data_IF_746337570553
#
_entry.id   IF_746337570553
#
_cell.length_a   1.000
_cell.length_b   1.000
_cell.length_c   1.000
_cell.angle_alpha   90.00
_cell.angle_beta   90.00
_cell.angle_gamma   90.00
#
_symmetry.space_group_name_H-M   'P 1'
#
loop_
_entity.id
_entity.type
_entity.pdbx_description
1 polymer ?
#
# COMPACT_ATOMS: atom_id res chain seq x y z
N UNK A 1 -3.99 -3.03 24.32
CA UNK A 1 -5.71 -2.62 24.85
C UNK A 1 -5.63 -2.72 26.73
N UNK A 2 -4.31 -3.10 27.33
CA UNK A 2 -4.86 -3.61 28.80
C UNK A 2 -4.59 -2.52 29.44
N UNK A 3 -3.29 -1.53 29.16
CA UNK A 3 -3.35 -0.34 30.40
C UNK A 3 -3.47 1.19 30.25
N UNK A 4 -5.06 1.38 29.81
CA UNK A 4 -5.64 2.40 29.30
C UNK A 4 -6.51 3.23 30.65
N UNK A 5 -5.83 3.75 31.32
CA UNK A 5 -6.54 4.67 32.55
C UNK A 5 -8.02 4.89 32.52
N UNK A 6 -9.28 4.98 33.57
CA UNK A 6 -10.80 5.01 32.47
C UNK A 6 -10.92 6.57 31.98
N UNK A 7 -10.20 7.08 32.71
CA UNK A 7 -9.57 8.84 32.69
C UNK A 7 -9.36 8.78 30.58
N UNK A 8 -8.95 8.30 30.18
CA UNK A 8 -8.45 8.01 28.64
C UNK A 8 -8.87 7.40 27.94
N UNK A 9 -9.82 6.20 28.31
CA UNK A 9 -10.88 5.46 27.36
C UNK A 9 -11.89 6.60 27.47
N UNK A 10 -12.12 7.95 29.05
CA UNK A 10 -13.19 8.93 28.29
C UNK A 10 -13.14 9.45 27.37
N UNK A 11 -11.66 9.85 27.58
CA UNK A 11 -10.71 10.77 26.47
C UNK A 11 -11.11 10.67 25.17
N UNK A 12 -11.11 9.20 24.50
CA UNK A 12 -11.51 8.63 23.58
C UNK A 12 -12.58 8.70 23.09
N UNK A 13 -13.59 7.98 23.52
CA UNK A 13 -14.87 8.38 23.50
C UNK A 13 -15.45 9.88 23.32
N UNK A 14 -15.27 11.10 24.10
CA UNK A 14 -15.63 12.27 23.42
C UNK A 14 -14.47 12.62 22.70
N UNK A 15 -13.32 12.50 22.17
CA UNK A 15 -12.82 12.52 20.84
C UNK A 15 -13.74 11.83 19.67
N UNK A 16 -14.10 11.40 19.69
CA UNK A 16 -14.98 10.28 18.51
C UNK A 16 -16.07 10.80 18.96
N UNK A 17 -17.10 11.29 19.63
CA UNK A 17 -17.98 12.49 19.50
C UNK A 17 -18.21 13.44 18.85
N UNK A 18 -17.17 14.27 18.97
CA UNK A 18 -16.77 15.31 19.07
C UNK A 18 -16.27 15.35 17.11
N UNK A 19 -15.72 14.36 17.01
CA UNK A 19 -15.26 14.37 15.84
C UNK A 19 -15.76 14.29 14.07
N UNK A 20 -15.39 15.05 13.43
CA UNK A 20 -15.83 15.86 11.88
C UNK A 20 -15.91 14.43 11.26
N UNK A 21 -17.23 13.30 11.15
CA UNK A 21 -17.09 12.47 10.26
C UNK A 21 -17.02 13.21 8.71
N UNK A 22 -17.09 14.39 8.46
CA UNK A 22 -16.69 14.60 6.74
C UNK A 22 -15.53 13.99 6.18
N UNK A 23 -14.33 13.93 7.39
CA UNK A 23 -12.73 13.93 7.04
C UNK A 23 -12.73 12.43 6.94
N UNK A 24 -13.81 11.33 7.68
CA UNK A 24 -13.54 10.26 7.58
C UNK A 24 -14.09 9.84 6.65
N UNK A 25 -15.54 10.34 5.55
CA UNK A 25 -15.90 10.31 4.56
C UNK A 25 -14.90 10.28 3.26
N UNK A 26 -14.48 11.34 3.32
CA UNK A 26 -13.35 11.91 2.27
C UNK A 26 -12.16 10.87 2.56
N UNK A 27 -11.50 10.53 3.51
CA UNK A 27 -10.28 9.39 3.32
C UNK A 27 -10.76 8.31 3.17
N UNK A 28 -12.30 7.91 3.43
CA UNK A 28 -12.63 6.19 3.04
C UNK A 28 -12.87 6.54 1.25
N UNK A 29 -13.29 7.78 0.57
CA UNK A 29 -13.46 8.10 -0.50
C UNK A 29 -11.94 7.80 -1.58
N UNK A 30 -10.96 8.97 -1.09
CA UNK A 30 -9.78 8.88 -1.01
C UNK A 30 -8.87 7.62 -1.35
N UNK A 31 -9.04 6.62 -0.46
CA UNK A 31 -8.34 5.57 -0.21
C UNK A 31 -9.12 4.34 -1.25
N UNK A 32 -10.87 4.42 -1.39
CA UNK A 32 -11.21 3.72 -2.75
C UNK A 32 -10.93 4.34 -4.18
N UNK A 33 -10.41 5.48 -3.93
CA UNK A 33 -9.64 5.90 -5.53
C UNK A 33 -8.17 5.17 -5.74
N UNK A 34 -7.41 5.42 -4.35
CA UNK A 34 -6.23 4.83 -4.00
C UNK A 34 -5.84 3.56 -4.81
N UNK A 35 -6.98 2.95 -4.46
CA UNK A 35 -6.97 1.14 -4.75
C UNK A 35 -7.49 1.05 -6.07
N UNK A 36 -8.12 2.01 -6.51
CA UNK A 36 -8.57 1.66 -8.34
C UNK A 36 -7.51 2.06 -9.04
N UNK A 37 -7.01 2.92 -8.74
CA UNK A 37 -5.57 3.53 -9.07
C UNK A 37 -4.58 2.63 -9.30
N UNK A 38 -4.38 2.05 -8.39
CA UNK A 38 -3.22 0.26 -7.69
C UNK A 38 -3.46 -0.52 -8.76
N UNK A 39 -4.93 -0.56 -8.96
CA UNK A 39 -5.83 -2.01 -10.03
C UNK A 39 -5.48 -1.50 -11.37
N UNK A 40 -5.65 -0.33 -11.37
CA UNK A 40 -5.53 0.15 -13.03
C UNK A 40 -3.69 0.21 -13.44
N UNK A 41 -2.98 0.40 -12.44
CA UNK A 41 -1.33 0.67 -13.05
C UNK A 41 -1.06 -1.21 -12.62
N UNK A 42 -1.67 -1.64 -12.24
CA UNK A 42 -1.12 -3.50 -12.11
C UNK A 42 -1.67 -3.75 -13.53
N UNK A 43 -3.06 -3.38 -14.19
CA UNK A 43 -3.37 -3.71 -15.51
C UNK A 43 -2.62 -3.41 -16.39
N UNK A 44 -1.94 -2.22 -16.27
CA UNK A 44 -0.85 -1.24 -17.41
C UNK A 44 0.48 -2.65 -17.45
N UNK A 45 0.36 -2.91 -16.17
CA UNK A 45 1.81 -4.42 -16.52
C UNK A 45 1.54 -5.40 -16.75
N UNK A 46 0.33 -5.66 -17.34
CA UNK A 46 -0.23 -6.77 -17.82
C UNK A 46 -0.42 -6.81 -18.98
N UNK A 47 -0.45 -5.50 -19.96
CA UNK A 47 -0.55 -5.75 -21.69
C UNK A 47 0.45 -5.72 -22.33
N UNK A 48 1.95 -5.25 -21.78
CA UNK A 48 2.91 -5.93 -22.65
C UNK A 48 3.08 -7.28 -22.48
N UNK A 49 2.38 -8.28 -21.82
CA UNK A 49 2.53 -9.69 -21.71
C UNK A 49 0.78 -10.27 -22.48
N UNK A 50 0.35 -9.22 -23.13
CA UNK A 50 -0.84 -9.49 -24.00
C UNK A 50 -2.10 -10.17 -23.14
N UNK A 51 -2.12 -10.15 -21.68
CA UNK A 51 -3.37 -10.20 -21.04
C UNK A 51 -4.03 -8.67 -20.61
N UNK A 52 -5.39 -8.87 -21.11
CA UNK A 52 -6.33 -7.32 -21.01
C UNK A 52 -7.01 -7.85 -20.17
N UNK A 53 -6.92 -7.82 -18.70
CA UNK A 53 -7.99 -8.47 -17.65
C UNK A 53 -8.94 -7.25 -17.68
N UNK A 54 -9.90 -7.37 -17.06
CA UNK A 54 -11.76 -6.66 -17.02
C UNK A 54 -11.22 -5.76 -15.35
N UNK A 55 -10.55 -4.40 -15.65
CA UNK A 55 -10.81 -3.48 -14.90
C UNK A 55 -11.58 -3.71 -13.43
N UNK A 56 -12.46 -4.40 -12.97
CA UNK A 56 -13.73 -5.00 -11.68
C UNK A 56 -12.82 -5.87 -11.41
N UNK A 57 -12.22 -6.76 -12.41
CA UNK A 57 -11.59 -7.79 -11.86
C UNK A 57 -10.26 -7.48 -11.08
N UNK A 58 -9.58 -6.91 -11.84
CA UNK A 58 -8.03 -6.52 -11.09
C UNK A 58 -8.50 -5.67 -10.10
N UNK A 59 -9.64 -4.28 -9.75
CA UNK A 59 -9.82 -4.03 -8.60
C UNK A 59 -10.45 -4.66 -7.19
N UNK A 60 -11.48 -5.74 -7.73
CA UNK A 60 -11.82 -7.12 -6.46
C UNK A 60 -10.47 -7.97 -6.09
N UNK A 61 -9.92 -8.15 -6.89
CA UNK A 61 -8.32 -8.90 -6.88
C UNK A 61 -7.64 -7.86 -6.23
N UNK A 62 -7.33 -6.70 -5.80
CA UNK A 62 -6.52 -5.72 -5.14
C UNK A 62 -6.92 -5.68 -3.71
N UNK A 63 -8.68 -5.59 -3.79
CA UNK A 63 -9.34 -5.61 -2.61
C UNK A 63 -9.44 -6.68 -1.60
N UNK A 64 -9.14 -7.60 -2.48
CA UNK A 64 -9.02 -8.99 -1.57
C UNK A 64 -7.75 -9.38 -1.09
N UNK A 65 -6.86 -8.91 -2.07
CA UNK A 65 -5.62 -8.75 -1.15
C UNK A 65 -5.39 -7.99 -0.35
N UNK A 66 -5.77 -6.82 0.44
CA UNK A 66 -5.90 -5.63 1.03
C UNK A 66 -6.56 -6.42 2.44
N UNK A 67 -7.73 -7.07 2.21
CA UNK A 67 -8.30 -8.16 2.80
C UNK A 67 -7.63 -9.54 4.19
N UNK A 68 -6.88 -9.91 2.78
CA UNK A 68 -6.20 -10.98 3.07
C UNK A 68 -4.59 -10.35 3.81
N UNK A 69 -4.28 -9.57 3.37
CA UNK A 69 -3.55 -9.10 4.28
C UNK A 69 -3.32 -8.25 5.73
N UNK A 70 -5.04 -8.20 6.23
CA UNK A 70 -5.19 -8.23 7.93
C UNK A 70 -5.01 -9.32 8.11
N UNK A 71 -5.55 -10.55 7.46
CA UNK A 71 -5.11 -12.11 8.49
C UNK A 71 -3.79 -12.48 8.98
N UNK A 72 -3.01 -12.27 6.98
CA UNK A 72 -1.26 -12.71 7.70
C UNK A 72 -0.67 -11.36 7.02
N UNK A 73 0.73 -11.29 7.35
CA UNK A 73 1.38 -10.13 6.35
C UNK A 73 1.58 -10.78 4.72
N UNK A 74 1.54 -10.47 4.02
CA UNK A 74 2.06 -11.22 2.64
C UNK A 74 1.17 -11.72 2.18
N UNK A 75 0.29 -11.93 2.46
CA UNK A 75 -0.72 -13.38 2.15
C UNK A 75 -1.37 -12.94 0.79
N UNK A 76 -1.72 -11.22 1.25
CA UNK A 76 -2.62 -10.35 -0.29
C UNK A 76 -1.80 -10.16 -1.59
N UNK A 77 -0.75 -10.33 -1.83
CA UNK A 77 0.41 -10.37 -2.91
C UNK A 77 0.01 -12.06 -3.28
N UNK A 78 0.02 -12.84 -2.67
CA UNK A 78 -0.42 -14.20 -3.56
C UNK A 78 -1.58 -14.54 -3.67
N UNK A 79 -2.57 -13.92 -2.91
CA UNK A 79 -4.13 -13.92 -2.98
C UNK A 79 -4.44 -13.06 -3.98
N UNK A 80 -4.16 -11.95 -4.55
CA UNK A 80 -4.36 -11.33 -5.62
C UNK A 80 -3.86 -11.94 -7.72
N UNK A 81 -3.12 -12.79 -7.06
CA UNK A 81 -2.64 -13.32 -8.35
C UNK A 81 -3.21 -14.49 -8.41
N UNK A 82 -3.35 -15.51 -7.32
CA UNK A 82 -4.49 -16.62 -7.37
C UNK A 82 -6.39 -16.20 -8.28
N UNK A 83 -6.46 -14.93 -7.52
CA UNK A 83 -7.93 -14.55 -8.35
C UNK A 83 -7.84 -13.97 -10.06
N UNK A 84 -7.09 -13.51 -10.27
CA UNK A 84 -6.58 -13.20 -11.47
C UNK A 84 -6.37 -14.55 -12.29
N UNK A 85 -5.92 -15.64 -11.77
CA UNK A 85 -5.51 -17.01 -12.20
C UNK A 85 -6.76 -17.80 -12.60
N UNK A 86 -7.85 -17.41 -11.98
CA UNK A 86 -9.17 -18.17 -11.64
C UNK A 86 -10.12 -17.58 -12.65
N UNK A 87 -10.08 -16.04 -12.52
CA UNK A 87 -11.04 -15.35 -13.33
C UNK A 87 -10.39 -14.48 -14.52
N UNK A 88 -9.48 -14.30 -14.71
CA UNK A 88 -8.53 -13.76 -16.02
C UNK A 88 -8.14 -14.87 -16.97
N UNK A 89 -8.28 -15.80 -16.19
CA UNK A 89 -6.73 -17.03 -16.92
C UNK A 89 -5.29 -16.69 -17.65
N UNK A 90 -5.22 -15.86 -16.02
CA UNK A 90 -3.50 -15.26 -16.30
C UNK A 90 -2.85 -16.33 -15.58
N UNK A 91 -1.89 -17.03 -15.57
CA UNK A 91 -0.52 -17.97 -15.24
C UNK A 91 -0.11 -17.19 -13.71
N UNK A 92 -0.54 -18.25 -12.70
CA UNK A 92 0.39 -17.49 -11.43
C UNK A 92 1.33 -17.13 -11.67
N UNK A 93 2.76 -17.62 -12.54
CA UNK A 93 3.61 -16.82 -12.25
C UNK A 93 4.00 -16.04 -13.16
N UNK A 94 3.15 -15.57 -13.84
CA UNK A 94 3.10 -14.80 -15.08
C UNK A 94 2.98 -13.22 -14.28
N UNK A 95 1.64 -13.37 -13.32
CA UNK A 95 1.26 -12.22 -12.64
C UNK A 95 1.91 -11.92 -11.20
N UNK A 96 2.40 -12.98 -10.91
CA UNK A 96 3.05 -12.95 -9.40
C UNK A 96 4.52 -12.42 -10.05
N UNK A 97 5.09 -13.00 -11.11
CA UNK A 97 6.57 -12.60 -11.94
C UNK A 97 6.44 -10.71 -11.31
N UNK A 98 4.77 -10.37 -12.13
CA UNK A 98 5.36 -8.75 -12.07
C UNK A 98 5.33 -7.97 -10.64
N UNK A 99 4.20 -8.48 -9.67
CA UNK A 99 4.32 -8.51 -8.37
C UNK A 99 5.69 -8.00 -8.01
N UNK A 100 6.69 -9.16 -8.17
CA UNK A 100 8.06 -9.41 -7.60
C UNK A 100 8.78 -7.88 -7.98
N UNK A 101 8.48 -8.19 -9.69
CA UNK A 101 9.31 -6.80 -10.53
C UNK A 101 8.68 -5.68 -9.92
N UNK A 102 7.71 -4.87 -9.49
CA UNK A 102 7.12 -4.04 -8.78
C UNK A 102 8.02 -3.39 -7.47
N UNK A 103 8.09 -5.04 -6.92
CA UNK A 103 8.72 -4.57 -5.38
C UNK A 103 10.34 -4.01 -6.13
N UNK A 104 10.82 -4.66 -6.87
CA UNK A 104 12.07 -4.78 -7.00
C UNK A 104 12.17 -3.07 -7.57
N UNK A 105 11.35 -2.46 -8.41
CA UNK A 105 11.60 -1.50 -8.61
C UNK A 105 11.83 -0.26 -7.81
N UNK A 106 10.49 -0.81 -7.04
CA UNK A 106 9.85 0.29 -5.44
C UNK A 106 11.23 0.33 -4.80
N UNK A 107 11.99 -1.21 -4.40
CA UNK A 107 13.03 -0.98 -3.40
C UNK A 107 14.37 -0.15 -4.57
N UNK A 108 14.56 -0.08 -5.50
CA UNK A 108 15.65 0.09 -6.51
C UNK A 108 15.05 1.87 -6.22
N UNK A 109 14.04 2.52 -6.08
CA UNK A 109 13.59 3.67 -6.49
C UNK A 109 14.33 4.03 -5.26
N UNK A 110 13.31 3.49 -4.17
CA UNK A 110 13.95 3.80 -2.77
C UNK A 110 15.26 4.17 -2.11
N UNK A 111 15.78 2.83 -2.85
CA UNK A 111 17.56 2.88 -2.52
C UNK A 111 18.26 4.61 -3.04
N UNK A 112 17.76 4.40 -4.25
CA UNK A 112 18.48 6.06 -4.97
C UNK A 112 17.61 7.37 -4.58
N UNK A 113 16.52 7.40 -3.96
CA UNK A 113 16.00 8.43 -3.34
C UNK A 113 17.07 8.66 -1.70
N UNK A 114 16.97 7.41 -1.10
CA UNK A 114 17.81 7.60 -0.42
C UNK A 114 19.30 8.24 0.24
N UNK A 115 19.94 7.88 -1.01
CA UNK A 115 21.22 8.33 -1.52
C UNK A 115 21.16 9.59 -1.80
N UNK A 116 20.18 9.72 -2.38
CA UNK A 116 20.41 11.45 -3.21
C UNK A 116 20.04 12.31 -2.28
N UNK A 117 19.13 12.24 -1.12
CA UNK A 117 18.39 12.78 -0.29
C UNK A 117 19.69 13.04 0.50
N UNK A 118 20.40 11.86 0.92
CA UNK A 118 21.69 11.91 1.92
C UNK A 118 23.05 13.03 1.59
N UNK A 119 22.93 12.77 0.43
CA UNK A 119 23.96 13.28 -0.65
C UNK A 119 24.02 15.02 -0.26
N UNK A 120 21.95 14.70 -0.69
CA UNK A 120 21.73 16.86 -0.71
C UNK A 120 21.88 17.19 0.76
N UNK A 121 21.16 16.42 1.64
CA UNK A 121 21.70 17.16 3.02
C UNK A 121 23.04 16.71 4.11
N UNK A 122 23.55 16.31 3.54
CA UNK A 122 25.15 15.85 3.93
C UNK A 122 25.39 17.24 4.73
N UNK A 123 25.41 18.55 4.59
CA UNK A 123 25.57 19.55 5.30
C UNK A 123 24.87 19.51 6.35
N UNK A 124 23.37 19.26 6.73
CA UNK A 124 22.75 19.27 7.97
C UNK A 124 23.02 18.31 8.41
N UNK A 125 23.18 16.96 8.11
CA UNK A 125 23.50 16.01 9.01
C UNK A 125 24.90 16.13 9.39
N UNK A 126 25.55 16.70 9.05
CA UNK A 126 27.31 16.81 10.05
C UNK A 126 27.05 18.29 10.84
N UNK A 127 26.51 18.91 10.65
CA UNK A 127 26.12 20.27 11.49
C UNK A 127 25.42 19.10 13.17
N UNK A 128 24.14 18.47 12.80
CA UNK A 128 23.96 17.54 13.61
C UNK A 128 24.59 16.49 14.35
N UNK A 129 25.34 15.94 13.51
CA UNK A 129 26.33 15.14 13.94
C UNK A 129 27.23 15.50 15.19
N UNK A 130 28.01 16.87 14.58
CA UNK A 130 28.83 17.77 15.38
C UNK A 130 28.19 18.16 16.60
N UNK A 131 27.02 19.09 16.52
CA UNK A 131 26.33 19.42 17.63
C UNK A 131 25.48 18.41 18.86
N UNK A 132 25.78 16.86 18.34
CA UNK A 132 24.58 16.48 19.38
C UNK A 132 25.94 15.15 19.84
N UNK A 133 26.86 15.01 19.19
CA UNK A 133 28.37 13.99 19.36
C UNK A 133 29.17 14.69 19.72
#
# INVERSE_FOLDING_TARGET
MSNLTASQKHEIFQSLKIADYTWIAVAILLGMLSHLSRAMRWKILMEPMGYKPRTANVFMAVLIGYLANLALPRLGEVSRCGILTRYEKIPFNKSFGTVITERAIDMLTFVLLFFFLLFTQSGKLSIYITEKI
#
